data_IF_764517841496
#
_entry.id   IF_764517841496
#
_cell.length_a   1.000
_cell.length_b   1.000
_cell.length_c   1.000
_cell.angle_alpha   90.00
_cell.angle_beta   90.00
_cell.angle_gamma   90.00
#
_symmetry.space_group_name_H-M   'P 1'
#
loop_
_entity.id
_entity.type
_entity.pdbx_description
1 polymer ?
#
# COMPACT_ATOMS: atom_id res chain seq x y z
N UNK A 1 3.28 -35.83 1.70
CA UNK A 1 2.24 -35.08 2.01
C UNK A 1 3.26 -34.02 3.26
N UNK A 2 3.33 -33.23 2.52
CA UNK A 2 4.17 -31.89 3.30
C UNK A 2 2.56 -31.00 3.59
N UNK A 3 2.44 -30.80 5.31
CA UNK A 3 1.23 -30.14 5.28
C UNK A 3 1.47 -28.49 4.63
N UNK A 4 0.31 -27.68 4.38
CA UNK A 4 0.37 -26.62 3.91
C UNK A 4 0.60 -25.89 4.76
N UNK A 5 1.87 -25.32 5.25
CA UNK A 5 1.74 -24.34 6.36
C UNK A 5 1.24 -22.92 5.60
N UNK A 6 0.22 -22.65 5.96
CA UNK A 6 -0.40 -21.71 5.96
C UNK A 6 -0.57 -20.41 6.54
N UNK A 7 0.01 -19.29 6.07
CA UNK A 7 0.50 -18.42 6.51
C UNK A 7 -0.30 -17.61 8.00
N UNK A 8 -0.02 -17.52 9.02
CA UNK A 8 -0.92 -16.57 9.72
C UNK A 8 -1.47 -15.31 9.80
N UNK A 9 -2.22 -14.81 9.15
CA UNK A 9 -2.85 -13.81 8.96
C UNK A 9 -2.86 -13.32 10.20
N UNK A 10 -2.29 -11.88 10.87
CA UNK A 10 -3.12 -11.31 12.20
C UNK A 10 -3.62 -10.00 12.12
N UNK A 11 -4.91 -9.86 12.85
CA UNK A 11 -5.30 -8.57 13.09
C UNK A 11 -4.23 -7.68 13.91
N UNK A 12 -3.75 -6.74 13.10
CA UNK A 12 -2.96 -5.52 13.84
C UNK A 12 -3.89 -4.24 13.67
N UNK A 13 -3.32 -3.34 14.72
CA UNK A 13 -4.07 -2.32 15.19
C UNK A 13 -3.76 -1.38 14.06
N UNK A 14 -4.93 -1.10 12.82
CA UNK A 14 -4.53 -0.40 12.13
C UNK A 14 -3.98 1.55 12.58
N UNK A 15 -4.85 1.85 13.53
CA UNK A 15 -4.55 3.15 13.95
C UNK A 15 -3.17 3.47 14.42
N UNK A 16 -2.69 2.43 15.29
CA UNK A 16 -1.28 2.62 15.44
C UNK A 16 0.20 2.44 14.28
N UNK A 17 -0.91 1.20 13.66
CA UNK A 17 0.06 0.97 12.31
C UNK A 17 0.51 2.12 11.83
N UNK A 18 -0.65 2.60 11.11
CA UNK A 18 -1.06 3.79 10.41
C UNK A 18 0.37 4.82 10.98
N UNK A 19 0.11 5.24 11.98
CA UNK A 19 0.61 6.35 13.05
C UNK A 19 2.44 6.15 12.94
N UNK A 20 3.02 4.84 13.45
CA UNK A 20 4.10 3.92 13.51
C UNK A 20 4.63 4.59 12.28
N UNK A 21 3.91 4.19 10.82
CA UNK A 21 4.86 3.67 9.62
C UNK A 21 5.05 5.53 8.83
N UNK A 22 3.51 5.90 9.32
CA UNK A 22 4.03 7.09 8.60
C UNK A 22 4.05 8.64 9.59
N UNK A 23 3.79 8.18 11.16
CA UNK A 23 3.41 9.37 11.52
C UNK A 23 2.39 10.39 11.36
N UNK A 24 0.70 10.01 11.10
CA UNK A 24 0.09 10.12 10.59
C UNK A 24 -0.62 9.55 11.77
N UNK A 25 -1.55 10.75 12.46
CA UNK A 25 -2.50 10.47 12.98
C UNK A 25 -3.92 10.17 12.80
N UNK A 26 -4.91 9.16 13.00
CA UNK A 26 -6.12 9.12 12.76
C UNK A 26 -6.67 9.55 13.40
N UNK A 27 -7.95 10.37 12.82
CA UNK A 27 -8.83 11.54 13.35
C UNK A 27 -10.01 11.34 12.89
N UNK A 28 -10.60 12.38 13.30
CA UNK A 28 -12.47 12.48 12.94
C UNK A 28 -12.51 12.64 11.69
N UNK A 29 -13.74 11.52 11.48
CA UNK A 29 -14.09 11.22 9.59
C UNK A 29 -13.29 9.82 8.83
N UNK A 30 -11.81 9.39 9.79
CA UNK A 30 -11.78 7.84 9.36
C UNK A 30 -12.61 7.13 9.96
N UNK A 31 -12.68 5.60 9.24
CA UNK A 31 -12.69 4.36 9.38
C UNK A 31 -12.30 3.34 9.06
N UNK A 32 -11.98 2.51 10.10
CA UNK A 32 -11.18 1.48 9.57
C UNK A 32 -12.08 0.25 8.47
N UNK A 33 -11.38 0.17 7.46
CA UNK A 33 -12.13 -0.86 6.41
C UNK A 33 -11.54 -2.35 6.52
N UNK A 34 -10.38 -2.37 6.63
CA UNK A 34 -9.50 -3.72 6.54
C UNK A 34 -7.75 -3.27 7.22
N UNK A 35 -7.45 -4.52 7.50
CA UNK A 35 -6.23 -4.31 8.11
C UNK A 35 -5.83 -5.47 8.42
N UNK A 36 -4.79 -6.08 7.97
CA UNK A 36 -4.08 -7.58 8.27
C UNK A 36 -2.62 -7.47 8.49
N UNK A 37 -1.73 -7.99 9.30
CA UNK A 37 -0.12 -8.75 9.40
C UNK A 37 0.00 -9.89 9.06
N UNK A 38 0.52 -10.13 7.67
CA UNK A 38 0.78 -10.95 7.38
C UNK A 38 2.42 -12.01 7.51
N UNK A 39 3.18 -10.89 8.27
CA UNK A 39 4.67 -11.20 8.76
C UNK A 39 4.10 -12.48 10.23
N UNK A 40 5.12 -13.42 9.45
CA UNK A 40 4.84 -14.76 10.37
C UNK A 40 5.60 -15.79 9.81
N UNK A 41 5.88 -15.83 8.92
CA UNK A 41 6.58 -17.39 8.42
C UNK A 41 7.77 -17.56 8.88
N UNK A 42 8.24 -18.29 8.78
CA UNK A 42 10.14 -18.90 8.91
C UNK A 42 11.33 -17.96 8.97
N UNK A 43 10.99 -16.30 8.08
CA UNK A 43 11.79 -16.18 7.75
C UNK A 43 11.28 -14.36 7.89
N UNK A 44 10.58 -13.81 8.42
CA UNK A 44 9.78 -12.80 8.43
C UNK A 44 9.32 -12.22 7.17
N UNK A 45 9.33 -12.62 5.84
CA UNK A 45 8.69 -11.90 4.84
C UNK A 45 7.34 -11.76 5.01
N UNK A 46 6.51 -10.61 4.25
CA UNK A 46 5.13 -10.78 3.91
C UNK A 46 5.07 -9.24 4.12
N UNK A 47 3.46 -9.03 3.64
CA UNK A 47 2.71 -7.37 3.98
C UNK A 47 1.93 -7.48 5.26
N UNK A 48 2.34 -6.57 5.56
CA UNK A 48 1.23 -5.79 6.56
C UNK A 48 0.45 -4.47 6.25
N UNK A 49 -0.79 -4.41 5.98
CA UNK A 49 -1.45 -3.53 5.21
C UNK A 49 -2.60 -2.76 6.73
N UNK A 50 -3.47 -1.42 5.92
CA UNK A 50 -4.28 -1.13 6.44
C UNK A 50 -5.28 -0.05 5.57
N UNK A 51 -6.32 -0.44 5.34
CA UNK A 51 -7.06 0.04 4.43
C UNK A 51 -8.30 1.12 5.46
N UNK A 52 -8.49 2.57 5.02
CA UNK A 52 -8.91 3.22 5.13
C UNK A 52 -10.38 3.80 4.75
N UNK A 53 -11.35 4.64 4.65
CA UNK A 53 -12.04 5.32 4.41
C UNK A 53 -12.45 6.49 5.32
N UNK A 54 -12.44 7.65 4.69
CA UNK A 54 -12.97 8.78 4.97
C UNK A 54 -13.75 9.73 4.27
N UNK A 55 -14.36 10.73 5.44
CA UNK A 55 -15.14 11.69 5.00
C UNK A 55 -14.40 12.86 4.18
N UNK A 56 -15.04 13.32 3.55
CA UNK A 56 -14.57 14.58 2.25
C UNK A 56 -13.89 15.75 3.20
N UNK A 57 -13.95 16.01 4.23
CA UNK A 57 -13.27 17.06 4.98
C UNK A 57 -11.96 16.21 5.71
N UNK A 58 -11.83 15.14 5.67
CA UNK A 58 -10.81 14.42 6.28
C UNK A 58 -9.38 14.07 5.15
N UNK A 59 -10.50 13.74 3.84
CA UNK A 59 -9.35 13.20 2.69
C UNK A 59 -8.67 14.84 2.40
N UNK A 60 -9.67 15.55 2.12
CA UNK A 60 -9.27 17.17 2.19
C UNK A 60 -7.92 17.87 2.92
N UNK A 61 -8.33 17.43 3.99
CA UNK A 61 -7.27 17.93 5.34
C UNK A 61 -5.76 16.61 5.04
N UNK A 62 -5.73 15.59 4.63
CA UNK A 62 -4.41 14.85 4.30
C UNK A 62 -3.79 15.29 3.15
N UNK A 63 -4.70 15.07 1.86
CA UNK A 63 -4.23 15.71 0.76
C UNK A 63 -3.29 16.85 0.82
N UNK A 64 -3.68 18.09 1.72
CA UNK A 64 -2.79 19.10 1.86
C UNK A 64 -1.88 18.99 3.05
N UNK A 65 -1.88 17.96 3.83
CA UNK A 65 -0.65 17.83 4.15
C UNK A 65 0.85 17.11 3.77
N UNK A 66 1.94 17.35 4.24
CA UNK A 66 2.99 16.57 3.81
C UNK A 66 2.89 15.27 4.13
N UNK A 67 3.17 14.58 2.94
CA UNK A 67 3.78 13.27 2.78
C UNK A 67 4.76 12.49 4.22
N UNK A 68 4.18 11.32 4.40
CA UNK A 68 5.40 10.91 5.09
C UNK A 68 6.64 10.54 5.10
N UNK A 69 7.30 10.31 3.61
CA UNK A 69 8.48 10.19 4.01
C UNK A 69 9.07 11.21 2.44
N UNK A 70 8.24 11.60 1.52
CA UNK A 70 9.01 12.19 0.69
C UNK A 70 8.69 14.42 1.01
N UNK A 71 9.06 14.86 -0.18
CA UNK A 71 9.09 16.59 -0.06
C UNK A 71 7.50 16.80 -0.03
N UNK A 72 6.50 16.02 -1.17
CA UNK A 72 5.45 16.03 -1.52
C UNK A 72 4.66 15.06 -2.20
N UNK A 73 3.42 15.22 -2.01
CA UNK A 73 2.82 13.53 -2.41
C UNK A 73 3.03 13.66 -3.96
N UNK A 74 3.24 12.38 -4.46
CA UNK A 74 3.60 11.87 -5.95
C UNK A 74 2.26 11.53 -7.01
N UNK A 75 2.15 11.96 -7.80
CA UNK A 75 0.98 11.37 -8.56
C UNK A 75 0.93 10.22 -9.02
N UNK A 76 -0.28 9.88 -9.06
CA UNK A 76 -0.34 8.42 -10.11
C UNK A 76 0.09 8.31 -11.55
N UNK A 77 0.34 7.42 -12.10
CA UNK A 77 0.00 6.17 -11.46
C UNK A 77 0.89 5.41 -10.70
N UNK A 78 1.26 4.66 -9.54
CA UNK A 78 1.84 4.12 -8.68
C UNK A 78 2.98 3.20 -10.16
N UNK A 79 4.04 3.30 -9.82
CA UNK A 79 5.42 2.79 -10.65
C UNK A 79 5.11 1.04 -10.28
N UNK A 80 5.28 0.73 -11.29
CA UNK A 80 5.18 -1.11 -11.39
C UNK A 80 5.79 -1.68 -10.59
N UNK A 81 7.31 -1.18 -10.36
CA UNK A 81 8.26 -1.90 -9.19
C UNK A 81 8.11 -1.45 -7.58
N UNK A 82 7.01 -0.77 -7.67
CA UNK A 82 6.72 -0.30 -6.14
C UNK A 82 5.35 -1.32 -5.89
N UNK A 83 4.06 -0.95 -6.64
CA UNK A 83 2.77 -1.64 -6.51
C UNK A 83 2.52 -3.00 -6.79
N UNK A 84 3.54 -3.79 -7.67
CA UNK A 84 3.43 -5.12 -7.76
C UNK A 84 3.96 -5.86 -6.42
N UNK A 85 4.05 -5.31 -4.93
CA UNK A 85 4.47 -6.13 -3.88
C UNK A 85 3.52 -5.82 -2.84
N UNK A 86 2.23 -4.66 -3.36
CA UNK A 86 1.11 -4.65 -2.63
C UNK A 86 0.60 -5.68 -3.04
N UNK A 87 -0.54 -6.12 -1.63
CA UNK A 87 -1.58 -6.79 -1.98
C UNK A 87 -3.20 -6.36 -1.34
N UNK A 88 -2.65 -5.30 -0.42
CA UNK A 88 -3.80 -4.88 0.72
C UNK A 88 -4.92 -5.61 0.92
N UNK A 89 -4.75 -7.31 1.46
CA UNK A 89 -5.30 -7.94 1.16
C UNK A 89 -6.58 -9.09 0.10
N UNK A 90 -5.89 -8.35 -0.56
CA UNK A 90 -6.24 -9.28 -2.11
C UNK A 90 -5.96 -10.33 -2.67
N UNK A 91 -6.23 -10.31 -4.02
CA UNK A 91 -5.44 -11.38 -4.81
C UNK A 91 -4.06 -11.19 -5.62
N UNK A 92 -4.23 -9.40 -5.25
CA UNK A 92 -2.67 -8.77 -5.28
C UNK A 92 -2.75 -8.59 -6.96
N UNK A 93 -1.57 -8.13 -7.91
CA UNK A 93 -1.61 -7.87 -8.90
C UNK A 93 -0.30 -8.21 -9.63
N UNK A 94 -0.03 -8.25 -10.84
CA UNK A 94 1.57 -7.83 -11.50
C UNK A 94 1.36 -7.24 -12.18
N UNK A 95 2.72 -6.54 -12.94
CA UNK A 95 2.81 -5.64 -13.83
C UNK A 95 3.63 -5.88 -14.56
N UNK A 96 3.62 -5.66 -16.00
CA UNK A 96 4.10 -5.93 -17.05
C UNK A 96 3.79 -5.33 -17.95
N UNK A 97 4.60 -5.28 -19.32
CA UNK A 97 4.29 -4.47 -20.46
C UNK A 97 5.32 -5.54 -21.97
N UNK A 98 5.29 -5.46 -23.22
CA UNK A 98 5.65 -5.30 -24.21
C UNK A 98 6.86 -4.86 -24.42
N UNK A 99 8.05 -4.92 -24.43
CA UNK A 99 9.51 -3.89 -24.97
C UNK A 99 8.76 -3.30 -25.48
N UNK A 100 9.82 -1.98 -25.02
CA UNK A 100 9.20 -0.72 -25.66
C UNK A 100 8.14 0.24 -25.34
N UNK A 101 7.23 -0.38 -24.71
CA UNK A 101 5.64 -0.36 -24.17
C UNK A 101 5.64 0.36 -23.05
N UNK A 102 4.76 1.08 -22.33
CA UNK A 102 4.56 1.27 -21.21
C UNK A 102 3.77 -0.14 -20.13
N UNK A 103 4.32 -0.41 -19.11
CA UNK A 103 3.91 -0.98 -18.22
C UNK A 103 2.46 -1.26 -17.98
N UNK A 104 1.94 -2.25 -17.72
CA UNK A 104 0.39 -1.99 -17.13
C UNK A 104 0.23 -2.90 -15.82
N UNK A 105 -0.36 -2.44 -15.03
CA UNK A 105 -1.11 -3.39 -13.94
C UNK A 105 -2.31 -4.58 -14.74
N UNK A 106 -2.17 -6.16 -13.90
CA UNK A 106 -3.38 -7.26 -14.72
C UNK A 106 -3.56 -7.85 -12.91
N UNK A 107 -4.49 -8.50 -12.85
CA UNK A 107 -4.74 -9.15 -12.05
C UNK A 107 -6.10 -8.79 -11.34
N UNK A 108 -6.16 -8.51 -9.56
CA UNK A 108 -7.24 -7.82 -8.96
C UNK A 108 -7.65 -6.65 -9.90
N UNK A 109 -8.95 -6.81 -10.17
CA UNK A 109 -9.22 -5.52 -11.20
C UNK A 109 -9.56 -3.96 -9.78
N UNK A 110 -9.89 -4.25 -8.46
CA UNK A 110 -9.76 -2.88 -7.42
C UNK A 110 -8.17 -2.26 -7.91
N UNK A 111 -7.21 -3.45 -7.45
CA UNK A 111 -5.85 -3.14 -7.41
C UNK A 111 -5.74 -2.26 -9.15
N UNK A 112 -5.46 -2.97 -9.59
CA UNK A 112 -5.29 -2.53 -10.90
C UNK A 112 -6.11 -1.10 -11.36
N UNK A 113 -7.23 -1.01 -11.24
CA UNK A 113 -7.82 0.72 -11.16
C UNK A 113 -7.17 1.03 -10.09
N UNK A 114 -6.78 1.13 -8.86
CA UNK A 114 -6.03 2.17 -7.98
C UNK A 114 -4.90 2.46 -8.45
N UNK A 115 -3.86 1.20 -8.54
CA UNK A 115 -2.70 1.39 -8.85
C UNK A 115 -2.17 2.07 -9.98
N UNK A 116 -2.97 1.43 -11.24
CA UNK A 116 -2.79 2.34 -12.65
C UNK A 116 -3.76 3.49 -12.69
N UNK A 117 -4.14 3.91 -11.84
CA UNK A 117 -5.05 5.37 -11.93
C UNK A 117 -4.43 6.82 -12.14
N UNK A 118 -4.16 7.55 -12.67
CA UNK A 118 -3.55 9.20 -12.53
C UNK A 118 -3.90 9.86 -11.61
N UNK A 119 -5.49 9.19 -10.76
CA UNK A 119 -5.66 10.62 -10.09
C UNK A 119 -5.53 10.00 -8.50
N UNK A 120 -5.35 9.41 -8.15
CA UNK A 120 -4.22 8.72 -7.31
C UNK A 120 -3.25 9.49 -6.89
N UNK A 121 -2.84 9.99 -5.19
CA UNK A 121 -1.79 10.39 -4.84
C UNK A 121 -0.91 9.16 -4.10
N UNK A 122 0.42 9.06 -4.08
CA UNK A 122 1.13 8.63 -3.16
C UNK A 122 1.91 9.09 -2.91
N UNK A 123 2.80 8.40 -1.57
CA UNK A 123 3.88 8.51 -1.22
C UNK A 123 4.75 6.76 -0.78
N UNK A 124 5.59 6.85 -1.41
CA UNK A 124 6.44 5.92 -1.14
C UNK A 124 7.91 5.59 -0.24
N UNK A 125 8.72 4.61 0.41
CA UNK A 125 9.53 5.08 1.09
C UNK A 125 10.25 3.60 0.82
N UNK A 126 11.83 2.94 0.10
CA UNK A 126 12.42 2.12 0.07
C UNK A 126 12.74 1.72 1.18
N UNK A 127 13.03 0.59 1.93
CA UNK A 127 13.78 0.60 3.38
C UNK A 127 15.01 -0.39 3.38
N UNK A 128 15.41 -0.66 2.01
CA UNK A 128 16.67 -2.03 1.99
C UNK A 128 17.25 -1.85 0.92
N UNK A 129 17.92 -2.34 0.68
CA UNK A 129 19.08 -2.96 -0.52
C UNK A 129 19.27 -2.38 -1.92
N UNK A 130 20.63 -1.96 -1.49
CA UNK A 130 21.17 -1.16 -2.81
C UNK A 130 21.24 -2.40 -4.56
N UNK A 131 20.93 -3.88 -4.02
CA UNK A 131 21.12 -4.77 -4.98
C UNK A 131 19.46 -5.19 -5.38
N UNK A 132 18.74 -4.73 -4.77
CA UNK A 132 17.47 -5.74 -5.00
C UNK A 132 16.13 -4.39 -4.94
N UNK A 133 16.07 -3.46 -5.70
CA UNK A 133 14.99 -2.00 -5.45
C UNK A 133 13.97 -2.61 -4.99
N UNK A 134 13.02 -2.24 -4.21
CA UNK A 134 12.21 -2.08 -3.37
C UNK A 134 11.96 -4.20 -3.18
N UNK A 135 12.47 -3.97 -2.63
CA UNK A 135 12.11 -5.29 -1.62
C UNK A 135 11.76 -5.48 -0.52
N UNK A 136 12.33 -4.52 0.11
CA UNK A 136 11.46 -4.06 1.40
C UNK A 136 10.80 -2.51 1.50
N UNK A 137 9.80 -2.23 1.49
CA UNK A 137 8.99 -0.73 0.78
C UNK A 137 7.86 -0.41 1.74
N UNK A 138 7.88 0.61 1.79
CA UNK A 138 6.13 1.32 2.39
C UNK A 138 5.43 1.90 1.05
N UNK A 139 4.22 1.88 0.62
CA UNK A 139 3.21 2.57 -0.05
C UNK A 139 2.17 2.96 0.72
N UNK A 140 2.06 4.54 0.51
CA UNK A 140 0.87 4.91 1.29
C UNK A 140 0.29 5.86 -0.22
N UNK A 141 -1.41 4.85 -0.61
CA UNK A 141 -1.70 5.53 -1.52
C UNK A 141 -2.92 6.13 -1.26
N UNK A 142 -3.50 7.78 -1.44
CA UNK A 142 -4.69 8.21 -1.65
C UNK A 142 -5.72 8.00 -2.97
N UNK A 143 -6.44 8.16 -2.67
CA UNK A 143 -7.70 7.86 -3.84
C UNK A 143 -8.82 9.07 -3.44
N UNK A 144 -8.71 9.98 -4.05
CA UNK A 144 -9.50 11.32 -3.40
C UNK A 144 -11.14 10.77 -3.60
N UNK A 145 -10.86 10.11 -5.13
CA UNK A 145 -12.35 9.88 -5.61
C UNK A 145 -13.32 8.94 -4.65
N UNK A 146 -12.70 8.00 -4.57
CA UNK A 146 -13.26 6.82 -3.21
C UNK A 146 -13.41 7.35 -1.80
N UNK A 147 -12.55 8.53 -1.35
CA UNK A 147 -11.94 8.84 -0.22
C UNK A 147 -11.32 7.57 0.60
N UNK A 148 -10.47 6.61 -0.27
CA UNK A 148 -9.88 5.62 0.60
C UNK A 148 -8.17 5.72 0.32
N UNK A 149 -7.92 5.47 2.05
CA UNK A 149 -6.27 5.13 2.16
C UNK A 149 -5.79 4.02 2.11
N UNK A 150 -4.90 3.96 1.62
CA UNK A 150 -4.47 2.60 1.34
C UNK A 150 -3.08 2.50 1.96
N UNK A 151 -2.47 1.40 3.21
CA UNK A 151 -1.42 2.04 3.73
C UNK A 151 -0.63 0.25 3.24
N UNK A 152 0.57 0.00 2.98
CA UNK A 152 1.40 -1.27 2.95
C UNK A 152 3.04 -0.82 3.22
N UNK A 153 2.98 -1.90 3.71
CA UNK A 153 4.38 -2.36 4.58
C UNK A 153 4.64 -3.69 3.95
N UNK A 154 5.54 -3.93 3.70
CA UNK A 154 6.59 -5.40 3.12
C UNK A 154 8.14 -5.42 3.28
N UNK A 155 8.27 -6.75 3.71
CA UNK A 155 10.02 -7.42 4.19
C UNK A 155 9.54 -8.61 2.71
N UNK A 156 10.57 -8.61 1.97
CA UNK A 156 10.59 -10.02 1.35
C UNK A 156 12.01 -10.67 1.21
#
# INVERSE_FOLDING_TARGET
>A
MLSPFRMVKRDVSAPEFLRAETGIEMGDGWSEVDSEDEHGGFVGDGETFAVFKLTQPAIDKLIESKPPWSAGWQSGPVPGDIGLHCDFGTDGVAFGGLIGEAGTYTGDELLVRLLGSQRVIYDAKERCCDSLPWHNGNLIVIDPDTKTVWLSVWDF
#
